data_IF_311896410257
#
_entry.id   IF_311896410257
#
_cell.length_a   1.000
_cell.length_b   1.000
_cell.length_c   1.000
_cell.angle_alpha   90.00
_cell.angle_beta   90.00
_cell.angle_gamma   90.00
#
_symmetry.space_group_name_H-M   'P 1'
#
loop_
_entity.id
_entity.type
_entity.pdbx_description
1 polymer ?
#
# COMPACT_ATOMS: atom_id res chain seq x y z
N UNK A 1 -11.60 -18.30 8.00
CA UNK A 1 -10.10 -17.57 7.93
C UNK A 1 -9.76 -16.27 8.91
N UNK A 2 -10.79 -15.14 9.23
CA UNK A 2 -10.32 -14.26 10.42
C UNK A 2 -9.85 -14.89 11.86
N UNK A 3 -11.17 -15.66 12.03
CA UNK A 3 -10.85 -16.33 13.36
C UNK A 3 -9.62 -17.19 13.54
N UNK A 4 -8.87 -17.56 13.06
CA UNK A 4 -7.67 -18.23 13.12
C UNK A 4 -6.18 -17.19 12.91
N UNK A 5 -6.54 -15.64 12.48
CA UNK A 5 -5.49 -14.79 12.89
C UNK A 5 -5.48 -13.98 13.93
N UNK A 6 -3.96 -14.05 14.87
CA UNK A 6 -3.48 -13.59 16.09
C UNK A 6 -2.27 -13.10 15.30
N UNK A 7 -1.94 -11.71 15.28
CA UNK A 7 -0.98 -10.92 15.30
C UNK A 7 -1.24 -9.56 15.98
N UNK A 8 -0.61 -8.85 16.38
CA UNK A 8 -0.61 -7.42 16.93
C UNK A 8 -0.69 -6.39 16.04
N UNK A 9 -0.53 -6.51 14.98
CA UNK A 9 -0.78 -5.47 13.73
C UNK A 9 -1.72 -6.03 12.78
N UNK A 10 -2.84 -6.85 13.14
CA UNK A 10 -4.14 -7.25 12.63
C UNK A 10 -4.93 -7.36 13.70
N UNK A 11 -6.11 -6.66 12.71
CA UNK A 11 -7.58 -5.96 13.76
C UNK A 11 -7.58 -7.60 14.16
N UNK A 12 -8.41 -7.61 16.05
CA UNK A 12 -8.45 -8.77 16.11
C UNK A 12 -10.13 -8.93 15.88
N UNK A 13 -10.80 -10.25 15.15
CA UNK A 13 -11.81 -10.62 15.51
C UNK A 13 -12.64 -11.04 16.62
N UNK A 14 -13.61 -10.46 17.70
CA UNK A 14 -13.64 -10.80 18.79
C UNK A 14 -15.19 -11.60 18.44
N UNK A 15 -16.28 -11.25 17.60
CA UNK A 15 -17.03 -12.24 17.35
C UNK A 15 -18.06 -11.68 16.34
N UNK A 16 -19.20 -12.29 15.89
CA UNK A 16 -19.41 -11.82 14.48
C UNK A 16 -21.44 -12.42 15.18
N UNK A 17 -22.42 -11.38 13.99
CA UNK A 17 -23.37 -11.94 14.72
C UNK A 17 -24.26 -12.35 13.03
N UNK A 18 -24.95 -13.67 13.12
CA UNK A 18 -25.84 -13.86 12.11
C UNK A 18 -27.41 -14.14 12.40
N UNK A 19 -27.89 -13.68 13.10
CA UNK A 19 -29.13 -13.55 13.49
C UNK A 19 -30.38 -13.21 11.63
N UNK A 20 -30.83 -14.38 11.33
CA UNK A 20 -32.04 -13.83 10.44
C UNK A 20 -30.96 -13.36 8.60
N UNK A 21 -31.49 -12.40 8.48
CA UNK A 21 -30.95 -11.60 7.45
C UNK A 21 -29.67 -10.87 7.36
N UNK A 22 -29.21 -10.39 8.82
CA UNK A 22 -28.43 -9.53 9.51
C UNK A 22 -27.60 -10.19 9.27
N UNK A 23 -25.75 -9.40 9.10
CA UNK A 23 -24.38 -10.49 9.24
C UNK A 23 -23.65 -8.90 9.79
N UNK A 24 -23.05 -8.91 10.57
CA UNK A 24 -21.97 -8.21 11.63
C UNK A 24 -20.90 -8.95 12.00
N UNK A 25 -19.67 -8.14 11.61
CA UNK A 25 -18.40 -8.66 12.56
C UNK A 25 -18.04 -7.60 13.98
N UNK A 26 -17.69 -8.09 14.79
CA UNK A 26 -17.37 -7.26 15.78
C UNK A 26 -16.02 -7.65 15.91
N UNK A 27 -15.59 -6.70 15.93
CA UNK A 27 -13.83 -5.95 16.18
C UNK A 27 -13.11 -5.92 17.63
N UNK A 28 -11.99 -5.58 17.48
CA UNK A 28 -11.42 -4.71 18.59
C UNK A 28 -11.49 -3.55 18.56
N UNK A 29 -11.94 -2.67 19.11
CA UNK A 29 -11.94 -0.89 19.40
C UNK A 29 -10.47 -0.15 19.08
N UNK A 30 -10.68 0.35 17.99
CA UNK A 30 -9.19 1.13 17.73
C UNK A 30 -9.70 2.68 17.67
N UNK A 31 -9.05 3.55 19.36
CA UNK A 31 -9.52 4.52 19.67
C UNK A 31 -8.77 5.47 18.16
N UNK A 32 -7.77 5.46 18.07
CA UNK A 32 -6.87 6.73 17.30
C UNK A 32 -7.67 6.90 15.63
N UNK A 33 -8.54 5.81 15.07
CA UNK A 33 -9.25 5.46 14.17
C UNK A 33 -8.41 5.07 12.80
N UNK A 34 -8.41 5.72 11.83
CA UNK A 34 -8.00 4.92 10.77
C UNK A 34 -6.54 6.05 10.46
N UNK A 35 -5.49 5.74 9.44
CA UNK A 35 -4.08 6.10 9.35
C UNK A 35 -4.61 7.42 8.34
N UNK A 36 -5.58 6.97 7.49
CA UNK A 36 -5.66 8.40 6.61
C UNK A 36 -6.05 9.35 6.89
N UNK A 37 -6.78 9.80 8.29
CA UNK A 37 -7.10 11.13 8.81
C UNK A 37 -5.93 11.76 9.76
N UNK A 38 -4.92 10.90 9.98
CA UNK A 38 -3.56 11.49 10.32
C UNK A 38 -2.68 11.90 9.24
N UNK A 39 -2.58 11.61 8.11
CA UNK A 39 -1.86 11.69 7.03
C UNK A 39 -2.28 12.67 6.09
N UNK A 40 -3.91 13.26 6.17
CA UNK A 40 -4.53 13.94 5.30
C UNK A 40 -4.73 15.02 6.17
N UNK A 41 -4.38 15.35 6.97
CA UNK A 41 -5.02 16.34 7.73
C UNK A 41 -4.57 18.23 7.04
N UNK A 42 -5.75 18.35 6.32
CA UNK A 42 -5.25 19.79 5.62
C UNK A 42 -4.95 20.81 6.62
N UNK A 43 -5.53 20.74 7.81
CA UNK A 43 -5.00 21.89 8.94
C UNK A 43 -3.54 21.64 9.68
N UNK A 44 -2.91 22.09 9.16
CA UNK A 44 -1.51 21.85 9.37
C UNK A 44 -0.85 22.15 10.48
N UNK A 45 -2.35 22.18 11.57
CA UNK A 45 -1.84 22.67 12.99
C UNK A 45 -1.73 21.75 14.40
N UNK A 46 -2.04 20.62 14.37
CA UNK A 46 -2.27 19.67 15.52
C UNK A 46 -2.19 18.09 15.12
N UNK A 47 -1.85 17.69 14.20
CA UNK A 47 -2.16 16.30 13.54
C UNK A 47 -1.35 15.49 13.15
N UNK A 48 0.10 16.09 12.89
CA UNK A 48 0.94 15.07 12.79
C UNK A 48 1.65 14.50 13.47
N UNK A 49 2.00 13.55 13.24
CA UNK A 49 2.01 12.45 14.06
C UNK A 49 3.64 12.25 14.42
N UNK A 50 4.29 12.98 13.64
CA UNK A 50 6.10 12.79 13.66
C UNK A 50 6.66 11.71 13.23
N UNK A 51 7.89 11.80 12.61
CA UNK A 51 8.48 11.03 12.36
C UNK A 51 8.48 9.81 12.68
N UNK A 52 9.06 10.02 13.88
CA UNK A 52 9.39 8.56 14.38
C UNK A 52 7.90 7.70 14.64
N UNK A 53 6.74 8.01 15.35
CA UNK A 53 5.50 7.43 15.38
C UNK A 53 5.16 6.84 13.29
N UNK A 54 5.83 7.63 12.67
CA UNK A 54 5.37 7.35 11.48
C UNK A 54 6.08 5.90 10.82
N UNK A 55 7.57 6.07 10.92
CA UNK A 55 8.17 4.95 10.96
C UNK A 55 8.05 3.63 11.92
N UNK A 56 7.45 3.63 13.15
CA UNK A 56 6.83 2.88 14.13
C UNK A 56 5.77 2.07 13.53
N UNK A 57 4.53 2.81 12.69
CA UNK A 57 3.65 2.36 11.91
C UNK A 57 4.17 1.99 10.80
N UNK A 58 4.67 1.87 9.97
CA UNK A 58 4.85 1.46 8.84
C UNK A 58 6.09 0.22 9.28
N UNK A 59 6.98 -0.22 10.34
CA UNK A 59 7.04 -1.14 10.68
C UNK A 59 6.39 -2.45 10.87
N UNK A 60 5.13 -1.80 11.82
CA UNK A 60 3.95 -2.90 12.38
C UNK A 60 2.90 -3.13 11.21
N UNK A 61 3.05 -1.79 10.16
CA UNK A 61 1.94 -2.62 8.86
C UNK A 61 2.67 -3.82 7.99
N UNK A 62 4.45 -3.07 8.21
CA UNK A 62 4.82 -4.23 7.51
C UNK A 62 5.22 -6.09 8.01
N UNK A 63 5.14 -5.75 9.39
CA UNK A 63 5.08 -6.94 10.00
C UNK A 63 3.90 -7.36 10.01
N UNK A 64 2.67 -7.00 10.05
CA UNK A 64 1.33 -7.56 9.72
C UNK A 64 1.41 -8.02 8.74
N UNK A 65 1.44 -7.82 7.26
CA UNK A 65 1.59 -7.89 6.53
C UNK A 65 2.62 -9.51 5.88
N UNK A 66 3.69 -9.23 6.32
CA UNK A 66 4.74 -10.46 6.50
C UNK A 66 3.90 -11.22 6.85
N UNK A 67 2.99 -11.44 8.27
CA UNK A 67 2.53 -12.38 8.84
C UNK A 67 1.09 -13.06 7.83
N UNK A 68 0.96 -12.35 7.54
CA UNK A 68 -0.26 -12.40 6.47
C UNK A 68 -0.01 -13.51 5.50
N UNK A 69 1.53 -12.93 5.05
CA UNK A 69 1.89 -13.61 3.86
C UNK A 69 2.77 -15.14 3.86
N UNK A 70 3.00 -15.20 5.20
CA UNK A 70 4.24 -16.27 6.00
C UNK A 70 3.93 -16.68 7.04
N UNK A 71 3.00 -15.95 8.08
CA UNK A 71 2.86 -16.80 9.39
C UNK A 71 1.88 -17.20 9.59
N UNK A 72 0.69 -17.35 8.90
CA UNK A 72 -0.66 -18.34 8.43
C UNK A 72 -0.65 -19.80 8.05
N UNK A 73 -1.28 -20.32 8.29
CA UNK A 73 -1.38 -21.79 7.89
C UNK A 73 -1.41 -21.83 6.25
N UNK A 74 -2.40 -21.01 5.72
CA UNK A 74 -2.31 -20.55 4.19
C UNK A 74 -1.71 -18.98 4.22
N UNK A 75 -0.87 -18.90 3.19
CA UNK A 75 -1.01 -17.48 2.83
C UNK A 75 -1.99 -16.85 2.91
N UNK A 76 -2.26 -15.76 3.09
CA UNK A 76 -3.41 -14.44 3.05
C UNK A 76 -2.91 -13.01 1.98
N UNK A 77 -3.67 -13.10 0.81
CA UNK A 77 -3.42 -11.69 0.20
C UNK A 77 -4.80 -11.08 0.58
N UNK A 78 -4.28 -9.85 0.98
CA UNK A 78 -5.07 -8.69 1.31
C UNK A 78 -6.01 -8.04 0.41
N UNK A 79 -5.27 -7.68 -0.64
CA UNK A 79 -6.12 -7.07 -1.63
C UNK A 79 -6.44 -5.37 -1.91
N UNK A 80 -6.49 -5.03 -0.73
CA UNK A 80 -7.00 -3.86 -0.23
C UNK A 80 -6.39 -3.28 0.60
N UNK A 81 -5.12 -3.18 0.66
CA UNK A 81 -4.34 -2.03 1.44
C UNK A 81 -4.13 -0.67 1.00
N UNK A 82 -4.91 0.05 1.84
CA UNK A 82 -5.04 1.54 2.24
C UNK A 82 -4.87 2.07 3.26
N UNK A 83 -4.10 3.62 3.24
CA UNK A 83 -4.64 4.34 4.76
C UNK A 83 -6.31 4.17 5.45
N UNK A 84 -7.11 4.01 4.82
CA UNK A 84 -8.14 3.70 5.21
C UNK A 84 -8.27 2.48 6.35
N UNK A 85 -7.66 1.16 6.21
CA UNK A 85 -7.74 0.26 6.11
C UNK A 85 -6.53 -0.22 7.03
N UNK A 86 -5.87 0.86 7.86
CA UNK A 86 -4.76 0.47 8.90
C UNK A 86 -5.77 1.29 10.23
N UNK A 87 -6.43 1.08 11.15
CA UNK A 87 -6.52 1.67 11.97
C UNK A 87 -5.46 1.12 13.21
N UNK A 88 -5.74 2.38 14.17
CA UNK A 88 -4.35 2.68 15.51
C UNK A 88 -5.31 2.66 16.54
N UNK A 89 -4.56 1.85 17.46
CA UNK A 89 -4.52 1.86 19.17
C UNK A 89 -4.56 2.51 19.36
N UNK A 90 -4.65 2.58 21.00
CA UNK A 90 -4.40 3.82 21.82
C UNK A 90 -3.07 4.07 21.91
N UNK A 91 -2.05 3.10 21.51
CA UNK A 91 -0.87 3.49 21.64
C UNK A 91 -0.29 3.91 20.24
N UNK A 92 -1.32 3.99 19.22
CA UNK A 92 -0.99 3.95 18.00
C UNK A 92 -0.08 3.00 17.17
N UNK A 93 -0.48 1.32 17.49
CA UNK A 93 0.17 0.47 16.81
C UNK A 93 -0.35 0.30 15.80
N UNK A 94 -0.33 -0.09 14.47
CA UNK A 94 -0.92 -0.03 13.58
C UNK A 94 -1.77 -1.28 13.17
N UNK A 95 -3.28 -1.64 12.89
CA UNK A 95 -3.83 -3.01 13.04
C UNK A 95 -4.37 -2.64 11.47
N UNK A 96 -3.84 -3.69 10.42
CA UNK A 96 -4.29 -4.14 9.18
C UNK A 96 -5.90 -4.52 9.66
N UNK A 97 -6.90 -4.08 8.46
CA UNK A 97 -8.51 -4.27 8.83
C UNK A 97 -9.06 -4.72 7.38
N UNK A 98 -9.84 -4.77 7.43
CA UNK A 98 -11.39 -5.06 6.24
C UNK A 98 -10.84 -6.29 5.36
N UNK A 99 -10.94 -7.36 5.84
CA UNK A 99 -10.59 -8.25 4.91
C UNK A 99 -11.82 -8.90 4.36
N UNK A 100 -12.41 -7.83 2.88
CA UNK A 100 -13.10 -8.27 2.59
C UNK A 100 -13.00 -8.77 1.03
N UNK A 101 -11.80 -8.29 0.53
CA UNK A 101 -11.41 -8.82 -0.28
C UNK A 101 -10.54 -9.46 -0.42
N UNK A 102 -10.41 -10.19 0.71
CA UNK A 102 -8.75 -10.81 1.01
C UNK A 102 -9.10 -12.62 0.75
N UNK A 103 -7.85 -12.76 -0.11
CA UNK A 103 -7.92 -14.70 -0.43
C UNK A 103 -6.94 -15.32 0.38
N UNK A 104 -7.31 -16.36 0.71
CA UNK A 104 -6.41 -17.34 1.09
C UNK A 104 -5.76 -17.91 -0.11
N UNK A 105 -4.70 -18.56 0.09
CA UNK A 105 -3.68 -19.36 -1.32
C UNK A 105 -2.78 -20.43 -0.32
N UNK A 106 -2.76 -21.54 -0.79
CA UNK A 106 -1.92 -22.55 -0.75
C UNK A 106 -0.67 -22.21 -0.69
N UNK A 107 0.32 -22.84 0.34
CA UNK A 107 1.80 -22.31 0.59
C UNK A 107 2.88 -22.99 -0.94
N UNK A 108 2.05 -24.19 -1.49
CA UNK A 108 2.22 -24.51 -2.89
C UNK A 108 2.12 -23.78 -3.82
N UNK A 109 0.82 -22.63 -3.58
CA UNK A 109 0.81 -21.98 -5.30
C UNK A 109 1.05 -20.43 -5.24
N UNK A 110 2.44 -19.93 -5.33
CA UNK A 110 3.01 -18.95 -5.71
C UNK A 110 2.28 -17.48 -5.86
N UNK A 111 0.60 -17.91 -6.91
CA UNK A 111 -0.17 -17.05 -6.82
C UNK A 111 -1.63 -17.28 -7.54
N UNK A 112 -2.37 -16.47 -7.12
CA UNK A 112 -4.06 -16.73 -7.77
C UNK A 112 -4.38 -15.88 -8.40
N UNK A 113 -5.38 -17.01 -9.23
CA UNK A 113 -6.28 -16.43 -10.81
C UNK A 113 -7.38 -15.73 -10.33
N UNK A 114 -7.78 -13.95 -10.65
CA UNK A 114 -8.67 -13.25 -10.17
C UNK A 114 -9.02 -13.13 -11.46
N UNK A 115 -10.75 -13.24 -11.11
CA UNK A 115 -11.75 -12.98 -12.34
C UNK A 115 -12.11 -12.01 -12.48
N UNK A 116 -11.92 -10.99 -11.24
CA UNK A 116 -12.29 -9.50 -11.56
C UNK A 116 -11.24 -8.97 -10.91
N UNK A 117 -11.26 -7.40 -11.20
CA UNK A 117 -10.01 -6.29 -10.72
C UNK A 117 -10.66 -6.00 -9.24
N UNK A 118 -10.05 -6.23 -7.97
CA UNK A 118 -10.14 -5.93 -6.75
C UNK A 118 -9.20 -4.87 -6.54
N UNK A 119 -9.56 -4.22 -5.37
CA UNK A 119 -8.50 -3.26 -4.64
C UNK A 119 -9.14 -1.34 -4.90
N UNK A 120 -8.31 -0.87 -4.22
CA UNK A 120 -8.92 0.71 -4.46
C UNK A 120 -7.75 1.49 -5.73
N UNK A 121 -8.04 2.18 -6.05
CA UNK A 121 -7.93 2.78 -6.97
C UNK A 121 -6.32 3.78 -6.94
N UNK A 122 -5.47 3.79 -7.17
CA UNK A 122 -4.20 4.26 -6.63
C UNK A 122 -3.40 3.52 -5.64
N UNK A 123 -3.74 2.68 -5.25
CA UNK A 123 -3.42 1.27 -4.82
C UNK A 123 -3.03 0.02 -5.14
N UNK A 124 -3.64 0.00 -6.02
CA UNK A 124 -3.70 -1.51 -7.16
C UNK A 124 -3.00 -1.80 -7.76
N UNK A 125 -2.28 -2.77 -7.89
CA UNK A 125 -0.75 -3.24 -8.61
C UNK A 125 -1.11 -3.23 -9.83
N UNK A 126 0.21 -3.30 -10.72
CA UNK A 126 -0.24 -3.31 -12.34
C UNK A 126 -0.33 -4.56 -12.44
N UNK A 127 -0.50 -5.50 -12.12
CA UNK A 127 -1.15 -6.38 -11.99
C UNK A 127 -1.84 -7.54 -12.34
N UNK A 128 -2.73 -6.90 -11.21
CA UNK A 128 -4.52 -6.50 -10.61
C UNK A 128 -4.85 -6.03 -11.77
N UNK A 129 -4.77 -4.64 -12.03
CA UNK A 129 -5.37 -3.51 -12.82
C UNK A 129 -5.13 -4.47 -14.26
N UNK A 130 -4.10 -4.92 -14.91
CA UNK A 130 -3.76 -5.21 -16.09
C UNK A 130 -3.99 -7.03 -16.17
N UNK A 131 -4.67 -7.35 -16.77
CA UNK A 131 -5.45 -9.10 -17.39
C UNK A 131 -4.35 -9.73 -17.81
N UNK A 132 -3.18 -8.59 -18.27
CA UNK A 132 -1.66 -9.65 -19.32
C UNK A 132 -1.03 -9.99 -18.53
N UNK A 133 -0.95 -9.73 -16.95
CA UNK A 133 -0.11 -10.28 -16.57
C UNK A 133 0.04 -11.61 -15.41
N UNK A 134 -1.15 -12.49 -15.81
CA UNK A 134 -1.32 -13.51 -15.67
C UNK A 134 -1.97 -14.06 -13.90
N UNK A 135 -1.05 -14.63 -13.37
CA UNK A 135 -2.01 -14.91 -11.84
C UNK A 135 -1.34 -13.51 -10.84
N UNK A 136 -2.30 -13.12 -9.91
CA UNK A 136 -1.79 -11.99 -8.86
C UNK A 136 -0.95 -13.25 -7.80
N UNK A 137 0.59 -12.93 -7.27
CA UNK A 137 1.18 -13.08 -5.71
C UNK A 137 0.82 -12.21 -4.58
N UNK A 138 1.41 -12.77 -3.93
CA UNK A 138 1.38 -11.12 -2.42
C UNK A 138 2.22 -10.25 -2.88
N UNK A 139 2.82 -10.23 -3.89
CA UNK A 139 3.96 -8.94 -4.12
C UNK A 139 2.54 -7.79 -4.84
N UNK A 140 1.46 -8.11 -5.11
CA UNK A 140 0.27 -7.06 -4.89
C UNK A 140 0.11 -6.24 -3.62
N UNK A 141 0.18 -7.15 -2.66
CA UNK A 141 -0.06 -6.25 -1.30
C UNK A 141 1.25 -5.23 -0.78
N UNK A 142 2.56 -6.08 -1.42
CA UNK A 142 3.97 -5.23 -1.59
C UNK A 142 3.64 -3.55 -1.90
N UNK A 143 3.43 -3.67 -3.14
CA UNK A 143 2.86 -2.50 -4.14
C UNK A 143 2.13 -1.70 -3.31
N UNK A 144 0.91 -2.16 -2.46
CA UNK A 144 0.09 -1.14 -2.11
C UNK A 144 0.42 -1.15 -1.00
N UNK A 145 1.39 -1.94 -0.22
CA UNK A 145 2.05 -1.18 0.81
C UNK A 145 3.23 0.17 0.42
N UNK A 146 3.89 0.00 -0.74
CA UNK A 146 4.92 0.89 -0.41
C UNK A 146 4.12 2.16 -1.41
N UNK A 147 2.74 2.33 -1.71
CA UNK A 147 1.85 2.98 -2.25
C UNK A 147 1.64 4.14 -0.98
N UNK A 148 0.87 2.82 0.32
CA UNK A 148 0.87 3.52 1.08
C UNK A 148 2.09 4.62 2.14
N UNK A 149 3.60 4.01 2.31
CA UNK A 149 4.80 5.06 2.55
C UNK A 149 4.86 5.89 1.91
N UNK A 150 4.38 6.04 0.85
CA UNK A 150 4.98 6.88 -0.22
C UNK A 150 4.00 8.29 0.25
N UNK A 151 2.34 7.60 0.60
CA UNK A 151 1.59 8.60 0.56
C UNK A 151 1.83 9.35 2.63
N UNK A 152 1.85 8.52 3.00
CA UNK A 152 2.70 9.12 4.73
C UNK A 152 4.06 9.81 4.18
N UNK A 153 5.02 9.87 3.97
CA UNK A 153 5.49 10.98 3.26
C UNK A 153 4.93 11.99 2.46
N UNK A 154 4.25 12.47 2.18
CA UNK A 154 3.75 13.15 0.92
C UNK A 154 2.42 14.24 2.11
N UNK A 155 1.78 13.50 2.97
CA UNK A 155 0.89 14.38 3.75
C UNK A 155 -0.61 14.50 2.59
N UNK A 156 -0.95 13.89 1.35
CA UNK A 156 -1.64 14.29 0.47
C UNK A 156 -2.16 12.49 0.05
N UNK A 157 -3.68 12.63 -0.06
CA UNK A 157 -4.34 11.06 -0.97
C UNK A 157 -4.29 11.15 -2.13
N UNK A 158 -3.36 10.23 -2.80
CA UNK A 158 -3.28 9.55 -3.89
C UNK A 158 -4.64 9.39 -4.54
N UNK A 159 -5.40 9.46 -4.17
CA UNK A 159 -7.12 9.32 -4.85
C UNK A 159 -7.27 10.80 -5.17
N UNK A 160 -7.16 12.07 -4.56
CA UNK A 160 -7.28 13.18 -4.80
C UNK A 160 -6.68 14.04 -5.93
N UNK A 161 -5.47 13.32 -6.34
CA UNK A 161 -4.28 13.32 -7.13
C UNK A 161 -5.00 13.38 -8.32
N UNK A 162 -5.54 11.97 -8.53
CA UNK A 162 -5.91 11.80 -9.40
C UNK A 162 -7.25 11.79 -10.15
N UNK A 163 -8.45 12.36 -9.07
CA UNK A 163 -9.30 12.79 -9.38
C UNK A 163 -9.23 14.46 -10.43
N UNK A 164 -8.72 14.99 -9.46
CA UNK A 164 -8.39 16.60 -10.14
C UNK A 164 -8.37 17.35 -11.41
N UNK A 165 -7.87 16.21 -12.15
CA UNK A 165 -8.13 16.74 -13.50
C UNK A 165 -7.18 17.66 -14.10
N UNK A 166 -6.17 18.10 -13.28
CA UNK A 166 -5.33 19.35 -13.65
C UNK A 166 -4.05 18.06 -14.31
N UNK A 167 -3.97 19.09 -15.36
CA UNK A 167 -2.83 18.46 -16.30
C UNK A 167 -1.43 19.16 -16.04
N UNK A 168 -0.97 19.40 -14.50
CA UNK A 168 -0.09 19.58 -13.93
C UNK A 168 0.17 18.43 -12.87
N UNK A 169 -0.48 17.55 -12.55
CA UNK A 169 -0.02 16.34 -11.79
C UNK A 169 1.42 15.42 -12.27
N UNK A 170 2.34 16.23 -11.71
CA UNK A 170 3.57 14.89 -11.32
C UNK A 170 2.76 13.94 -10.60
N UNK A 171 2.72 12.90 -11.00
CA UNK A 171 2.68 11.39 -10.36
C UNK A 171 3.57 11.41 -9.49
N UNK A 172 2.77 11.37 -8.14
CA UNK A 172 3.15 11.81 -6.80
C UNK A 172 4.79 10.44 -6.39
N UNK A 173 4.37 9.16 -7.01
CA UNK A 173 5.44 8.83 -6.79
C UNK A 173 7.03 9.26 -7.50
N UNK A 174 6.85 9.41 -9.17
CA UNK A 174 8.02 9.82 -9.54
C UNK A 174 8.20 11.02 -8.98
N UNK A 175 7.78 12.20 -8.44
CA UNK A 175 8.59 13.17 -8.02
C UNK A 175 9.15 12.46 -6.73
N UNK A 176 8.48 12.03 -6.15
CA UNK A 176 9.60 11.69 -4.59
C UNK A 176 10.90 10.86 -4.96
N UNK A 177 11.01 9.99 -6.43
CA UNK A 177 11.84 9.55 -7.14
C UNK A 177 12.69 10.58 -7.55
N UNK A 178 12.35 11.41 -8.13
CA UNK A 178 13.50 12.87 -8.75
C UNK A 178 13.94 13.33 -7.56
N UNK A 179 13.53 13.49 -6.55
CA UNK A 179 13.68 14.33 -5.44
C UNK A 179 15.40 13.51 -4.73
N UNK A 180 15.26 12.25 -4.69
CA UNK A 180 15.77 11.36 -4.17
C UNK A 180 17.12 11.25 -5.23
N UNK A 181 17.18 11.24 -6.95
CA UNK A 181 17.73 10.97 -8.25
C UNK A 181 18.61 12.24 -7.62
N UNK A 182 18.10 13.46 -7.95
CA UNK A 182 18.95 14.74 -7.37
C UNK A 182 19.58 14.84 -6.55
N UNK A 183 19.50 14.58 -5.62
CA UNK A 183 20.31 14.44 -3.98
C UNK A 183 19.47 15.65 -3.31
N UNK A 184 18.27 16.28 -3.44
CA UNK A 184 17.49 17.06 -3.13
C UNK A 184 17.41 16.67 -1.94
N UNK A 185 17.17 16.93 -0.54
CA UNK A 185 16.87 16.87 0.60
C UNK A 185 15.25 16.67 0.43
N UNK A 186 14.70 15.75 0.68
CA UNK A 186 13.07 15.05 0.95
C UNK A 186 13.00 16.53 2.16
N UNK A 187 13.98 17.51 2.85
CA UNK A 187 13.50 18.54 3.53
C UNK A 187 12.73 19.63 3.05
N UNK A 188 11.48 19.71 2.24
CA UNK A 188 10.54 20.37 1.58
C UNK A 188 9.79 20.20 2.77
N UNK A 189 9.81 19.28 4.00
CA UNK A 189 8.39 19.20 5.01
C UNK A 189 9.41 18.63 6.69
N UNK A 190 10.55 18.57 6.46
CA UNK A 190 11.15 17.73 7.90
C UNK A 190 12.29 18.82 8.37
N UNK A 191 12.00 19.66 8.87
CA UNK A 191 13.43 21.00 9.78
C UNK A 191 14.68 20.18 10.55
N UNK A 192 14.31 18.76 11.10
CA UNK A 192 15.07 18.43 11.76
C UNK A 192 15.58 17.31 11.01
N UNK A 193 17.41 16.95 11.16
CA UNK A 193 18.61 15.94 10.31
C UNK A 193 17.72 14.74 10.60
N UNK A 194 17.24 14.49 11.96
CA UNK A 194 17.03 13.06 12.25
C UNK A 194 15.70 12.53 11.43
N UNK A 195 14.69 13.42 11.37
CA UNK A 195 13.57 13.32 10.52
C UNK A 195 13.87 12.62 9.36
N UNK A 196 14.67 13.82 8.65
CA UNK A 196 15.07 13.75 7.71
C UNK A 196 15.36 12.25 6.63
N UNK A 197 16.20 11.38 7.97
CA UNK A 197 16.45 10.26 7.60
C UNK A 197 15.48 9.42 7.18
N UNK A 198 14.74 9.28 8.13
CA UNK A 198 13.24 8.84 8.15
C UNK A 198 12.50 8.49 7.07
N UNK A 199 12.12 10.13 6.57
CA UNK A 199 11.42 10.20 5.46
C UNK A 199 12.10 9.52 4.23
N UNK A 200 13.31 9.78 4.24
CA UNK A 200 13.98 9.10 3.21
C UNK A 200 14.47 7.69 3.21
N UNK A 201 14.69 6.86 4.21
CA UNK A 201 14.05 5.69 4.33
C UNK A 201 13.20 5.02 3.89
N UNK A 202 11.56 5.83 4.48
CA UNK A 202 10.53 5.75 4.26
C UNK A 202 10.13 5.57 2.56
N UNK A 203 10.67 6.52 1.99
CA UNK A 203 10.54 6.88 0.48
C UNK A 203 11.20 5.81 -0.32
N UNK A 204 12.61 5.56 0.20
CA UNK A 204 13.43 4.36 -0.61
C UNK A 204 13.03 3.28 -0.43
N UNK A 205 12.49 2.63 1.01
CA UNK A 205 11.47 1.58 0.73
C UNK A 205 10.33 0.91 0.02
N UNK A 206 9.60 2.36 0.31
CA UNK A 206 8.67 2.58 -0.77
C UNK A 206 8.99 2.43 -2.11
N UNK A 207 10.10 3.05 -2.79
CA UNK A 207 9.74 2.84 -4.24
C UNK A 207 10.44 1.49 -4.77
N UNK A 208 11.17 0.35 -3.26
CA UNK A 208 11.40 -0.79 -4.18
C UNK A 208 9.84 -1.71 -3.69
N UNK A 209 9.39 -0.99 -3.26
CA UNK A 209 7.95 -2.02 -2.84
C UNK A 209 7.11 -1.77 -4.52
N UNK A 210 6.92 -0.79 -5.08
CA UNK A 210 6.82 -0.11 -5.90
C UNK A 210 6.54 -0.57 -7.14
N UNK A 211 8.44 -1.13 -7.04
CA UNK A 211 8.91 -2.21 -9.31
C UNK A 211 7.09 -2.19 -9.49
N UNK A 212 7.34 -1.77 -11.22
CA UNK A 212 6.30 -2.19 -11.95
C UNK A 212 6.00 -3.80 -12.09
N UNK A 213 7.37 -4.54 -12.27
CA UNK A 213 7.08 -5.98 -12.42
C UNK A 213 7.25 -6.57 -10.89
N UNK A 214 6.57 -7.23 -10.80
CA UNK A 214 6.41 -8.21 -9.44
C UNK A 214 7.55 -8.60 -8.81
N UNK A 215 8.37 -9.21 -9.55
CA UNK A 215 9.35 -10.53 -9.35
C UNK A 215 10.59 -9.08 -9.19
N UNK A 216 10.41 -8.24 -9.25
CA UNK A 216 11.68 -6.72 -8.67
C UNK A 216 10.97 -6.35 -7.31
N UNK A 217 9.85 -6.37 -7.13
CA UNK A 217 9.36 -5.73 -5.75
C UNK A 217 10.38 -6.60 -4.65
N UNK A 218 10.73 -6.11 -3.92
CA UNK A 218 11.25 -6.77 -2.52
C UNK A 218 9.91 -7.51 -1.95
N UNK A 219 10.40 -8.90 -0.76
CA UNK A 219 9.38 -9.23 -0.35
C UNK A 219 9.15 -8.37 1.02
N UNK A 220 8.20 -8.90 1.94
CA UNK A 220 7.55 -7.91 3.22
C UNK A 220 8.62 -8.43 4.06
N UNK A 221 9.39 -9.53 4.31
CA UNK A 221 10.16 -9.97 5.20
C UNK A 221 11.61 -8.85 4.83
N UNK A 222 12.40 -8.75 3.40
CA UNK A 222 12.74 -7.64 3.44
C UNK A 222 12.43 -6.20 3.62
N UNK A 223 11.70 -5.86 3.00
CA UNK A 223 11.10 -4.68 3.57
C UNK A 223 11.08 -4.53 5.06
N UNK A 224 10.98 -5.45 5.93
CA UNK A 224 10.73 -4.97 7.54
C UNK A 224 12.41 -4.75 7.80
N UNK A 225 13.26 -6.13 7.34
CA UNK A 225 14.50 -5.33 7.33
C UNK A 225 15.27 -3.87 7.17
N UNK A 226 14.41 -3.60 6.09
CA UNK A 226 14.78 -2.27 5.62
C UNK A 226 14.28 -1.18 6.35
N UNK A 227 13.37 -1.62 6.62
CA UNK A 227 12.82 -0.62 7.81
C UNK A 227 13.38 -0.33 9.32
N UNK A 228 13.39 -1.71 9.85
CA UNK A 228 14.49 -1.58 11.51
C UNK A 228 15.73 -1.18 11.14
N UNK A 229 16.50 -1.61 9.94
CA UNK A 229 18.06 -0.81 9.52
C UNK A 229 18.13 0.64 10.00
N UNK A 230 19.29 1.28 10.06
CA UNK A 230 19.58 2.46 10.75
C UNK A 230 19.41 3.54 9.44
N UNK A 231 18.92 2.78 7.86
CA UNK A 231 19.50 3.28 6.95
C UNK A 231 20.69 3.37 6.23
N UNK A 232 21.44 2.71 6.53
CA UNK A 232 23.07 2.55 6.21
C UNK A 232 23.17 1.89 5.39
N UNK A 233 23.33 2.37 4.31
CA UNK A 233 23.77 1.02 2.99
C UNK A 233 22.22 0.98 1.78
N UNK A 234 20.96 1.50 2.21
CA UNK A 234 20.08 1.42 1.38
C UNK A 234 20.19 2.11 0.26
N UNK A 235 20.03 1.64 -0.60
CA UNK A 235 20.20 2.35 -2.31
C UNK A 235 19.21 2.66 -2.87
N UNK A 236 18.69 3.83 -3.73
CA UNK A 236 17.76 4.07 -4.53
C UNK A 236 17.50 2.97 -5.60
N UNK A 237 16.42 2.63 -5.39
CA UNK A 237 15.67 1.46 -6.66
C UNK A 237 16.09 2.14 -7.88
N UNK A 238 15.92 1.32 -9.06
CA UNK A 238 15.73 1.79 -10.63
C UNK A 238 14.11 2.29 -10.82
N UNK A 239 13.97 3.15 -11.67
CA UNK A 239 13.03 3.86 -11.88
C UNK A 239 11.77 2.97 -12.21
N UNK A 240 10.79 3.29 -10.98
CA UNK A 240 9.86 2.48 -11.18
C UNK A 240 9.16 2.41 -12.70
N UNK A 241 9.11 3.63 -13.28
CA UNK A 241 8.07 4.34 -14.04
C UNK A 241 8.98 4.25 -15.51
N UNK A 242 10.07 3.91 -15.71
CA UNK A 242 10.53 3.83 -17.13
C UNK A 242 10.08 2.46 -18.11
N UNK A 243 9.62 1.49 -17.76
CA UNK A 243 9.24 0.41 -18.41
C UNK A 243 7.51 0.66 -18.58
N UNK A 244 7.11 1.54 -17.54
CA UNK A 244 6.00 2.01 -18.34
C UNK A 244 5.49 3.01 -19.17
N UNK A 245 6.78 3.71 -19.84
CA UNK A 245 6.85 4.62 -20.85
C UNK A 245 6.94 3.47 -21.97
N UNK A 246 7.76 2.93 -22.10
CA UNK A 246 8.19 1.94 -22.82
C UNK A 246 7.39 1.39 -23.39
N UNK A 247 6.34 0.49 -22.54
CA UNK A 247 4.80 -0.29 -22.84
C UNK A 247 3.96 0.35 -23.47
N UNK A 248 4.01 1.82 -23.13
CA UNK A 248 2.80 2.33 -23.76
C UNK A 248 3.19 3.25 -24.97
N UNK A 249 4.42 3.32 -25.81
CA UNK A 249 5.17 3.32 -27.08
C UNK A 249 4.51 1.70 -28.21
N UNK A 250 5.06 0.81 -27.30
CA UNK A 250 4.72 -0.68 -28.08
C UNK A 250 3.17 -1.02 -28.35
N UNK A 251 2.32 -0.70 -27.26
CA UNK A 251 0.89 -0.55 -27.04
C UNK A 251 -0.05 0.12 -27.86
N UNK A 252 -0.16 0.43 -28.82
CA UNK A 252 -1.42 0.71 -29.97
C UNK A 252 -2.20 -0.25 -29.62
N UNK A 253 -1.62 -1.75 -29.37
CA UNK A 253 -3.24 -2.44 -28.64
C UNK A 253 -3.65 -2.69 -27.60
N UNK A 254 -2.61 -2.18 -26.57
CA UNK A 254 -3.26 -2.07 -25.43
C UNK A 254 -4.30 -0.86 -25.26
N UNK A 255 -4.19 0.34 -25.45
CA UNK A 255 -5.52 1.21 -25.51
C UNK A 255 -6.23 1.12 -25.94
N UNK A 256 -6.60 0.06 -27.05
CA UNK A 256 -8.30 -0.43 -27.12
C UNK A 256 -8.43 -1.45 -26.19
N UNK A 257 -7.48 -2.07 -25.27
CA UNK A 257 -8.25 -2.70 -24.30
C UNK A 257 -8.82 -2.09 -22.91
N UNK A 258 -7.62 -1.11 -22.70
CA UNK A 258 -8.18 -0.01 -21.38
C UNK A 258 -9.29 0.96 -21.73
N UNK A 259 -9.85 1.48 -23.12
CA UNK A 259 -10.98 1.98 -23.56
C UNK A 259 -12.08 1.28 -23.48
N UNK A 260 -12.30 0.04 -23.70
CA UNK A 260 -13.52 -1.08 -23.87
C UNK A 260 -13.44 -1.46 -22.04
N UNK A 261 -12.60 -1.68 -21.10
CA UNK A 261 -12.98 -1.95 -20.14
C UNK A 261 -13.86 -0.59 -19.46
N UNK A 262 -13.51 0.52 -19.75
CA UNK A 262 -14.03 1.91 -19.23
C UNK A 262 -15.62 2.07 -19.78
N UNK A 263 -15.69 1.18 -20.89
CA UNK A 263 -16.88 1.73 -21.60
C UNK A 263 -18.36 0.72 -20.51
N UNK A 264 -17.45 -0.37 -20.31
CA UNK A 264 -18.40 -1.75 -19.40
C UNK A 264 -18.31 -1.29 -18.24
N UNK A 265 -17.78 -0.45 -17.54
CA UNK A 265 -18.12 -0.34 -16.02
C UNK A 265 -19.68 1.01 -16.17
N UNK A 266 -19.60 1.93 -17.32
CA UNK A 266 -20.53 2.80 -17.42
C UNK A 266 -21.93 2.24 -17.84
N UNK A 267 -22.23 1.19 -18.32
CA UNK A 267 -23.27 0.86 -18.89
C UNK A 267 -24.12 -0.41 -17.73
N UNK A 268 -23.69 -0.11 -16.03
CA UNK A 268 -24.07 -0.80 -14.95
C UNK A 268 -24.69 -0.06 -14.44
N UNK A 269 -24.63 1.35 -14.28
CA UNK A 269 -25.41 2.27 -12.96
C UNK A 269 -27.05 2.27 -13.65
#
# INVERSE_FOLDING_TARGET
MLARIHHVNVVRLVGYCAEGFRRALVYEFSPNGSLDKLITSPDNTNCFLGWRKLEAIAIGMANGIEYLHQGCDQQILHFDLKPENILLDHNFTPKICDFGLAKPCAKAQSAVSISTVKGTMGYIAPEVFSRCFGNVSCKSDVYSFGMVLLEMIGGRKITEVVSSGNRSNVNYPTWIYNLLEEGDDIRLCVEEEGDAKIAKKLAIVGLWCIQWHPVDRVSMAVAVQMLESQGKGLTIPPNPFVDSITAREDTNISARCVTRTLEVIQEED
#
